data_IF_247689215398
#
_entry.id   IF_247689215398
#
_cell.length_a   1.000
_cell.length_b   1.000
_cell.length_c   1.000
_cell.angle_alpha   90.00
_cell.angle_beta   90.00
_cell.angle_gamma   90.00
#
_symmetry.space_group_name_H-M   'P 1'
#
loop_
_entity.id
_entity.type
_entity.pdbx_description
1 polymer ?
#
# COMPACT_ATOMS: atom_id res chain seq x y z
N UNK A 1 7.26 -13.10 22.22
CA UNK A 1 5.96 -12.89 22.94
C UNK A 1 5.96 -11.24 22.22
N UNK A 2 5.44 -10.86 21.29
CA UNK A 2 4.76 -9.94 20.38
C UNK A 2 3.91 -9.17 21.35
N UNK A 3 4.13 -8.01 22.00
CA UNK A 3 3.63 -7.10 22.25
C UNK A 3 2.15 -6.35 21.92
N UNK A 4 0.83 -7.10 22.36
CA UNK A 4 -0.44 -6.32 22.18
C UNK A 4 -0.10 -4.74 22.06
N UNK A 5 -1.33 -4.31 20.93
CA UNK A 5 -0.70 -2.86 20.62
C UNK A 5 -1.43 -2.23 21.78
N UNK A 6 -0.54 -1.56 22.89
CA UNK A 6 -0.89 -0.83 23.82
C UNK A 6 -1.02 0.45 23.72
N UNK A 7 -1.81 0.87 24.74
CA UNK A 7 -1.93 2.62 24.18
C UNK A 7 -0.91 3.30 24.59
N UNK A 8 -0.04 2.39 25.50
CA UNK A 8 1.44 3.27 25.99
C UNK A 8 2.45 3.81 24.68
N UNK A 9 2.15 5.21 24.87
CA UNK A 9 3.34 5.77 24.01
C UNK A 9 4.18 5.12 23.57
N UNK A 10 4.94 4.90 22.65
CA UNK A 10 6.26 4.47 21.99
C UNK A 10 7.68 5.44 22.90
N UNK A 11 8.46 5.02 23.49
CA UNK A 11 9.48 5.70 24.23
C UNK A 11 10.62 5.92 22.63
N UNK A 12 10.53 6.60 22.23
CA UNK A 12 10.89 7.36 20.89
C UNK A 12 12.47 7.58 21.10
N UNK A 13 12.82 7.64 22.74
CA UNK A 13 14.08 7.79 22.87
C UNK A 13 14.86 6.82 22.74
N UNK A 14 14.37 6.01 23.75
CA UNK A 14 15.01 5.13 24.08
C UNK A 14 15.40 3.94 22.59
N UNK A 15 14.03 4.07 22.07
CA UNK A 15 14.55 3.65 20.47
C UNK A 15 15.30 4.20 19.08
N UNK A 16 15.46 5.07 19.27
CA UNK A 16 16.41 6.01 18.57
C UNK A 16 17.87 5.96 19.01
N UNK A 17 17.86 5.75 20.45
CA UNK A 17 19.17 5.27 21.04
C UNK A 17 20.04 3.99 20.74
N UNK A 18 18.76 2.88 20.42
CA UNK A 18 18.95 1.90 20.02
C UNK A 18 19.43 1.75 18.69
N UNK A 19 18.97 2.32 17.77
CA UNK A 19 18.88 2.29 16.47
C UNK A 19 20.57 2.95 16.21
N UNK A 20 21.16 4.22 16.95
CA UNK A 20 22.42 4.50 17.30
C UNK A 20 23.27 3.87 17.22
N UNK A 21 23.12 2.64 18.47
CA UNK A 21 23.84 1.69 18.87
C UNK A 21 24.20 0.70 17.83
N UNK A 22 23.50 0.07 16.51
CA UNK A 22 23.33 -0.77 15.74
C UNK A 22 23.08 -0.36 13.99
N UNK A 23 23.78 0.74 13.88
CA UNK A 23 23.41 1.48 12.54
C UNK A 23 23.16 0.52 11.54
N UNK A 24 21.95 0.62 10.44
CA UNK A 24 21.41 0.24 10.06
C UNK A 24 20.62 -0.93 9.97
N UNK A 25 20.63 -1.71 11.56
CA UNK A 25 19.48 -2.58 11.91
C UNK A 25 18.62 -1.76 12.10
N UNK A 26 17.40 -2.81 12.07
CA UNK A 26 16.07 -1.95 12.34
C UNK A 26 16.00 -2.70 13.55
N UNK A 27 15.09 -1.48 13.93
CA UNK A 27 14.40 -1.83 15.29
C UNK A 27 12.62 -1.26 15.39
N UNK A 28 12.52 -2.35 16.38
CA UNK A 28 10.64 -2.05 16.15
C UNK A 28 10.11 -0.59 17.05
N UNK A 29 9.59 0.13 16.38
CA UNK A 29 9.42 0.80 17.16
C UNK A 29 7.51 0.77 17.90
N UNK A 30 7.10 0.13 17.38
CA UNK A 30 5.20 0.33 18.18
C UNK A 30 4.55 -0.48 17.05
N UNK A 31 3.59 -1.58 17.39
CA UNK A 31 2.20 -1.67 16.51
C UNK A 31 0.95 -1.52 16.76
N UNK A 32 0.37 -0.49 15.84
CA UNK A 32 -0.48 0.40 15.44
C UNK A 32 -1.81 -0.37 15.17
N UNK A 33 -2.44 0.34 15.65
CA UNK A 33 -4.33 -0.23 15.16
C UNK A 33 -4.64 -0.16 14.09
N UNK A 34 -3.95 0.88 13.50
CA UNK A 34 -4.55 1.47 11.91
C UNK A 34 -3.20 1.39 11.04
N UNK A 35 -3.66 1.39 9.67
CA UNK A 35 -1.91 1.76 8.96
C UNK A 35 -1.69 3.64 8.94
N UNK A 36 -2.83 3.91 8.70
CA UNK A 36 -2.37 5.71 9.17
C UNK A 36 -1.62 6.02 10.26
N UNK A 37 -2.44 5.40 11.14
CA UNK A 37 -1.39 5.82 12.34
C UNK A 37 0.35 5.41 12.07
N UNK A 38 0.37 4.47 11.82
CA UNK A 38 1.54 3.55 11.20
C UNK A 38 2.38 4.18 10.47
N UNK A 39 1.81 4.93 9.31
CA UNK A 39 2.29 5.67 8.29
C UNK A 39 2.34 6.85 8.54
N UNK A 40 2.03 7.62 9.30
CA UNK A 40 1.72 9.08 10.00
C UNK A 40 3.42 8.99 11.43
N UNK A 41 3.39 7.82 11.69
CA UNK A 41 4.65 7.18 12.42
C UNK A 41 6.12 7.36 11.63
N UNK A 42 6.00 6.61 10.80
CA UNK A 42 6.79 5.88 10.44
C UNK A 42 7.09 7.89 9.15
N UNK A 43 6.73 8.32 8.40
CA UNK A 43 6.88 9.63 8.02
C UNK A 43 7.90 10.50 9.03
N UNK A 44 6.82 10.12 10.42
CA UNK A 44 7.32 11.05 11.29
C UNK A 44 8.82 11.39 11.86
N UNK A 45 9.49 9.23 11.94
CA UNK A 45 10.55 9.56 11.76
C UNK A 45 11.31 9.46 10.69
N UNK A 46 11.16 9.85 9.85
CA UNK A 46 12.13 9.50 8.33
C UNK A 46 12.83 11.25 8.86
N UNK A 47 11.36 12.33 8.95
CA UNK A 47 11.09 13.19 8.47
C UNK A 47 11.93 14.41 10.23
N UNK A 48 12.06 13.39 11.06
CA UNK A 48 12.78 14.07 12.38
C UNK A 48 11.46 15.67 12.63
N UNK A 49 10.42 14.71 12.49
CA UNK A 49 9.29 15.68 12.84
C UNK A 49 9.51 15.00 14.97
N UNK A 50 9.60 13.79 15.14
CA UNK A 50 10.19 13.42 16.72
C UNK A 50 11.50 14.02 17.07
N UNK A 51 11.43 14.58 18.41
CA UNK A 51 12.80 15.17 18.32
C UNK A 51 14.09 13.71 18.52
N UNK A 52 13.64 12.87 19.12
CA UNK A 52 14.78 11.99 19.29
C UNK A 52 14.93 11.29 17.36
N UNK A 53 14.62 11.30 16.60
CA UNK A 53 15.10 11.20 15.23
C UNK A 53 15.63 11.88 14.41
N UNK A 54 15.83 13.75 15.05
CA UNK A 54 16.47 14.23 14.53
C UNK A 54 18.53 14.08 14.11
N UNK A 55 18.82 14.60 12.89
CA UNK A 55 18.29 15.36 11.81
C UNK A 55 17.50 14.62 11.24
N UNK A 56 16.65 15.68 9.93
CA UNK A 56 15.48 14.88 9.13
C UNK A 56 16.31 13.84 8.24
N UNK A 57 16.10 12.83 8.17
CA UNK A 57 17.01 11.75 6.52
C UNK A 57 17.62 11.15 7.77
N UNK A 58 18.38 11.51 9.31
CA UNK A 58 18.97 10.49 9.34
C UNK A 58 18.82 8.93 9.76
N UNK A 59 17.53 8.89 9.97
CA UNK A 59 16.94 7.83 10.76
C UNK A 59 15.72 7.40 8.95
N UNK A 60 15.63 5.97 8.67
CA UNK A 60 14.89 5.32 7.75
C UNK A 60 13.62 4.80 8.47
N UNK A 61 12.77 4.42 8.15
CA UNK A 61 11.00 4.09 8.87
C UNK A 61 9.98 2.99 7.52
N UNK A 62 9.39 2.22 8.21
CA UNK A 62 8.56 1.82 7.24
C UNK A 62 7.49 1.39 8.25
N UNK A 63 6.37 1.51 7.76
CA UNK A 63 5.12 0.53 8.13
C UNK A 63 4.89 -0.40 7.58
N UNK A 64 4.34 -1.70 7.99
CA UNK A 64 4.42 -2.87 8.05
C UNK A 64 3.40 -3.43 8.43
N UNK A 65 2.43 -4.22 7.33
CA UNK A 65 1.60 -5.11 7.89
C UNK A 65 1.95 -6.30 8.76
N UNK A 66 1.15 -6.43 9.90
CA UNK A 66 1.63 -7.80 11.24
C UNK A 66 -0.03 -8.39 11.91
N UNK A 67 0.75 -9.08 12.45
CA UNK A 67 -1.23 -9.88 13.01
C UNK A 67 -2.00 -9.11 13.80
N UNK A 68 -1.66 -8.56 14.05
CA UNK A 68 -2.49 -7.55 15.62
C UNK A 68 -2.02 -5.85 15.15
N UNK A 69 -2.45 -5.62 13.74
CA UNK A 69 -2.30 -4.26 13.18
C UNK A 69 -1.25 -3.68 12.14
N UNK A 70 -0.53 -2.71 12.39
CA UNK A 70 0.83 -1.91 11.20
C UNK A 70 1.90 -1.90 12.77
N UNK A 71 2.97 -2.52 12.32
CA UNK A 71 4.35 -2.11 12.95
C UNK A 71 4.62 -1.15 12.24
N UNK A 72 5.57 -0.44 12.91
CA UNK A 72 6.64 0.40 12.61
C UNK A 72 7.96 0.47 13.08
N UNK A 73 9.16 -0.04 11.62
CA UNK A 73 10.36 -0.69 11.97
C UNK A 73 11.11 0.69 11.49
N UNK A 74 12.07 0.91 12.29
CA UNK A 74 13.31 2.17 12.70
C UNK A 74 14.29 1.68 11.82
N UNK A 75 15.59 2.38 11.57
CA UNK A 75 17.21 2.23 11.60
C UNK A 75 17.72 3.18 11.11
N UNK A 76 18.47 3.38 11.50
CA UNK A 76 19.73 4.64 11.63
C UNK A 76 20.42 4.34 10.63
N UNK A 77 20.44 5.50 9.78
CA UNK A 77 21.36 5.47 8.06
C UNK A 77 21.87 6.63 8.02
N UNK A 78 22.01 7.52 8.78
CA UNK A 78 23.08 8.62 8.37
C UNK A 78 24.66 8.47 8.34
N UNK A 79 24.85 9.29 7.71
CA UNK A 79 26.48 8.51 7.21
C UNK A 79 26.51 7.02 6.32
N UNK A 80 25.75 6.54 6.60
CA UNK A 80 25.55 4.86 6.21
C UNK A 80 25.34 4.97 4.33
N UNK A 81 25.87 3.93 3.53
CA UNK A 81 25.26 3.47 2.35
C UNK A 81 24.61 2.56 2.30
N UNK A 82 23.01 2.75 3.22
CA UNK A 82 22.16 1.95 3.52
C UNK A 82 21.26 1.38 2.34
N UNK A 83 21.70 0.06 1.85
CA UNK A 83 20.67 -0.54 0.93
C UNK A 83 19.12 -0.13 1.38
N UNK A 84 18.04 0.12 0.53
CA UNK A 84 16.97 -0.30 0.81
C UNK A 84 16.03 -1.04 1.38
N UNK A 85 15.30 -1.33 2.06
CA UNK A 85 15.02 -2.59 2.39
C UNK A 85 13.89 -3.23 1.53
N UNK A 86 14.26 -4.06 0.77
CA UNK A 86 14.03 -4.80 -0.31
C UNK A 86 11.89 -4.90 0.46
N UNK A 87 11.38 -4.86 -0.83
CA UNK A 87 9.82 -5.32 -0.34
C UNK A 87 9.44 -6.43 -0.57
N UNK A 88 10.14 -7.35 -1.38
CA UNK A 88 10.02 -9.00 -1.57
C UNK A 88 11.69 -9.35 -1.73
N UNK A 89 11.37 -10.86 -1.47
CA UNK A 89 12.17 -11.72 -1.30
C UNK A 89 11.91 -13.33 -2.74
N UNK A 90 12.53 -13.77 -2.92
CA UNK A 90 12.71 -15.02 -4.15
C UNK A 90 13.26 -15.60 -2.97
N UNK A 91 12.51 -17.17 -2.50
CA UNK A 91 12.99 -18.21 -2.15
C UNK A 91 12.53 -19.30 -2.71
N UNK A 92 12.86 -20.48 -2.53
CA UNK A 92 12.96 -21.82 -3.15
C UNK A 92 12.18 -22.71 -2.10
N UNK A 93 10.93 -23.52 -1.83
CA UNK A 93 10.16 -23.47 -0.79
C UNK A 93 9.07 -25.20 -1.48
N UNK A 94 9.51 -26.16 -0.43
CA UNK A 94 8.98 -27.44 -0.97
C UNK A 94 7.31 -26.92 -1.22
N UNK A 95 6.63 -27.51 -2.08
CA UNK A 95 5.37 -27.53 -2.27
C UNK A 95 4.92 -29.60 -1.95
N UNK A 96 4.32 -29.31 -1.00
CA UNK A 96 4.06 -30.83 -0.53
C UNK A 96 2.33 -31.52 -1.40
N UNK A 97 2.18 -30.36 -1.75
CA UNK A 97 0.92 -30.84 -2.25
C UNK A 97 -0.82 -30.60 -1.78
N UNK A 98 -1.67 -31.14 -2.22
CA UNK A 98 -2.82 -31.49 -1.20
C UNK A 98 -2.72 -33.19 -1.43
N UNK A 99 -2.14 -33.89 -1.39
CA UNK A 99 -2.26 -35.22 -1.65
C UNK A 99 -1.98 -36.51 -0.20
N UNK A 100 -2.85 -36.97 0.30
CA UNK A 100 -2.74 -37.60 1.36
C UNK A 100 -1.05 -38.44 1.50
N UNK A 101 -0.22 -38.14 2.16
CA UNK A 101 1.19 -39.13 2.20
C UNK A 101 2.13 -38.38 2.27
N UNK A 102 2.12 -37.03 1.21
CA UNK A 102 3.20 -36.39 0.86
C UNK A 102 4.04 -36.51 -0.13
N UNK A 103 3.51 -37.57 -0.76
CA UNK A 103 3.89 -38.15 -2.03
C UNK A 103 4.26 -37.49 -3.37
N UNK A 104 5.39 -37.07 -3.69
CA UNK A 104 5.59 -35.97 -4.86
C UNK A 104 5.90 -34.63 -4.90
N UNK A 105 6.56 -34.15 -3.85
CA UNK A 105 7.17 -32.87 -3.14
C UNK A 105 8.13 -32.10 -4.18
N UNK A 106 7.54 -31.74 -4.49
CA UNK A 106 8.42 -30.23 -5.72
C UNK A 106 9.06 -29.03 -4.99
N UNK A 107 10.18 -28.63 -5.18
CA UNK A 107 10.69 -27.65 -4.74
C UNK A 107 10.65 -26.23 -6.34
N UNK A 108 9.60 -25.56 -5.16
CA UNK A 108 8.74 -24.10 -6.43
C UNK A 108 9.85 -22.99 -5.74
N UNK A 109 10.26 -22.05 -6.97
CA UNK A 109 10.84 -20.75 -6.76
C UNK A 109 9.56 -19.70 -6.58
N UNK A 110 9.38 -18.92 -5.07
CA UNK A 110 8.23 -17.94 -4.99
C UNK A 110 8.80 -17.01 -4.49
N UNK A 111 7.96 -15.50 -5.10
CA UNK A 111 8.15 -14.56 -4.40
C UNK A 111 7.36 -13.99 -3.35
N UNK A 112 7.78 -13.74 -2.69
CA UNK A 112 7.44 -13.31 -1.05
C UNK A 112 7.23 -12.03 -0.45
N UNK A 113 6.48 -11.82 0.30
CA UNK A 113 7.45 -10.57 1.18
C UNK A 113 8.28 -10.62 1.84
N UNK A 114 9.33 -9.45 2.21
CA UNK A 114 10.66 -9.04 2.63
C UNK A 114 10.28 -9.26 4.51
N UNK A 115 9.12 -9.26 4.60
CA UNK A 115 8.47 -9.09 6.16
C UNK A 115 8.03 -10.08 6.54
N UNK A 116 8.16 -10.56 7.84
CA UNK A 116 7.50 -11.57 8.51
C UNK A 116 5.68 -11.00 8.83
N UNK A 117 5.41 -12.28 8.21
CA UNK A 117 3.87 -11.79 8.67
C UNK A 117 3.46 -11.57 10.06
N UNK A 118 3.56 -12.42 10.56
CA UNK A 118 3.25 -12.15 12.19
C UNK A 118 3.37 -10.87 12.93
N UNK A 119 4.53 -10.04 12.54
CA UNK A 119 5.30 -8.88 13.03
C UNK A 119 5.24 -8.30 11.83
N UNK A 120 5.47 -8.05 11.47
CA UNK A 120 6.09 -6.90 10.25
C UNK A 120 7.55 -6.95 10.47
N UNK A 121 8.71 -7.52 11.02
CA UNK A 121 9.87 -7.65 10.86
C UNK A 121 10.58 -8.04 9.70
N UNK A 122 12.10 -7.58 9.74
CA UNK A 122 12.66 -8.64 8.03
C UNK A 122 12.64 -9.84 8.53
N UNK A 123 12.41 -10.47 7.20
CA UNK A 123 13.21 -11.61 6.99
C UNK A 123 14.02 -11.85 7.69
N UNK A 124 14.90 -13.10 7.43
CA UNK A 124 16.44 -13.32 7.67
C UNK A 124 16.72 -13.37 6.17
N UNK A 125 18.17 -13.61 5.47
CA UNK A 125 18.56 -14.03 4.21
C UNK A 125 18.53 -15.48 4.41
N UNK A 126 17.41 -15.93 3.10
CA UNK A 126 17.76 -17.04 2.78
C UNK A 126 18.99 -18.01 2.60
N UNK A 127 19.37 -19.40 3.13
CA UNK A 127 20.27 -20.11 3.05
C UNK A 127 19.41 -21.60 2.60
N UNK A 128 20.55 -22.30 1.71
CA UNK A 128 20.25 -23.20 0.81
C UNK A 128 20.27 -24.53 2.42
N UNK A 129 19.13 -25.21 2.11
CA UNK A 129 18.57 -26.05 3.41
C UNK A 129 18.62 -27.39 2.43
N UNK A 130 19.32 -28.68 2.93
CA UNK A 130 18.73 -29.98 1.57
C UNK A 130 18.13 -30.78 2.65
N UNK A 131 17.04 -31.46 1.90
CA UNK A 131 16.11 -32.59 3.10
C UNK A 131 16.22 -33.87 2.26
N UNK A 132 15.83 -34.68 2.22
CA UNK A 132 15.30 -35.89 1.33
C UNK A 132 13.85 -35.92 1.68
N UNK A 133 13.45 -36.40 0.64
CA UNK A 133 11.77 -36.53 0.09
C UNK A 133 11.53 -37.65 -0.41
N UNK A 134 10.94 -38.87 -1.00
CA UNK A 134 10.68 -40.12 -1.70
C UNK A 134 11.90 -40.38 -2.41
N UNK A 135 12.96 -40.81 -1.68
CA UNK A 135 13.80 -41.05 -1.99
C UNK A 135 15.12 -40.31 -2.81
N UNK A 136 14.67 -39.04 -2.93
CA UNK A 136 15.34 -38.03 -3.38
C UNK A 136 16.17 -36.46 -3.38
N UNK A 137 16.95 -36.38 -2.59
CA UNK A 137 17.68 -35.04 -1.97
C UNK A 137 17.45 -34.00 -3.04
N UNK A 138 16.56 -32.78 -2.25
CA UNK A 138 16.38 -31.64 -2.79
C UNK A 138 16.80 -31.05 -1.74
N UNK A 139 16.44 -29.04 -2.56
CA UNK A 139 17.19 -28.30 -2.15
C UNK A 139 16.26 -27.40 -1.85
N UNK A 140 16.13 -26.73 -0.56
CA UNK A 140 15.09 -25.67 0.01
C UNK A 140 15.66 -24.34 0.50
N UNK A 141 15.21 -23.26 0.58
CA UNK A 141 15.52 -22.17 1.37
C UNK A 141 15.17 -22.60 2.91
N UNK A 142 16.44 -22.71 3.98
CA UNK A 142 15.70 -21.69 4.98
C UNK A 142 16.00 -20.61 5.75
N UNK A 143 15.84 -19.97 6.41
CA UNK A 143 15.59 -18.52 7.11
C UNK A 143 15.44 -18.16 8.16
N UNK A 144 16.33 -17.71 9.17
CA UNK A 144 15.73 -17.20 10.59
C UNK A 144 15.51 -15.50 10.31
N UNK A 145 14.21 -15.87 11.21
CA UNK A 145 13.24 -14.36 11.36
C UNK A 145 14.69 -13.74 12.37
N UNK A 146 15.00 -12.41 12.78
CA UNK A 146 15.23 -12.02 13.81
C UNK A 146 14.36 -11.16 14.97
N UNK A 147 12.86 -11.58 14.32
CA UNK A 147 12.11 -11.55 15.14
C UNK A 147 11.51 -12.65 15.83
N UNK A 148 12.31 -14.17 15.85
CA UNK A 148 11.88 -15.34 16.38
C UNK A 148 10.77 -15.77 15.57
N UNK A 149 10.07 -15.25 15.07
CA UNK A 149 8.68 -16.30 14.21
C UNK A 149 9.23 -16.78 13.31
N UNK A 150 8.68 -18.04 12.86
CA UNK A 150 9.34 -19.18 12.36
C UNK A 150 7.77 -18.94 11.17
N UNK A 151 8.68 -19.32 9.87
CA UNK A 151 7.72 -18.90 8.62
C UNK A 151 7.10 -20.61 7.78
N UNK A 152 5.94 -21.40 8.31
CA UNK A 152 5.69 -22.37 7.82
C UNK A 152 5.54 -22.45 6.57
N UNK A 153 6.27 -23.16 5.09
CA UNK A 153 6.31 -23.54 3.97
C UNK A 153 4.74 -23.09 3.27
N UNK A 154 4.32 -23.45 4.07
CA UNK A 154 2.43 -23.48 3.93
C UNK A 154 2.23 -21.76 3.49
N UNK A 155 3.02 -21.20 4.67
CA UNK A 155 1.99 -20.26 4.91
C UNK A 155 2.80 -19.25 3.90
N UNK A 156 4.04 -19.50 3.21
CA UNK A 156 4.59 -18.70 2.20
C UNK A 156 3.73 -18.83 0.99
N UNK A 157 3.72 -20.26 1.05
CA UNK A 157 2.60 -20.68 -0.53
C UNK A 157 1.37 -19.81 -0.85
N UNK A 158 0.94 -19.74 0.26
CA UNK A 158 -0.40 -19.15 0.27
C UNK A 158 0.07 -18.13 0.21
N UNK A 159 0.64 -17.05 0.96
CA UNK A 159 1.52 -15.41 0.61
C UNK A 159 1.63 -15.30 -0.99
N UNK A 160 2.77 -16.17 -1.34
CA UNK A 160 2.78 -16.03 -3.03
C UNK A 160 1.92 -16.11 -3.46
N UNK A 161 0.99 -16.91 -3.41
CA UNK A 161 -0.45 -17.49 -4.44
C UNK A 161 -0.96 -15.76 -3.34
N UNK A 162 -1.46 -15.40 -2.93
CA UNK A 162 -1.99 -14.34 -2.78
C UNK A 162 -1.33 -12.85 -3.69
N UNK A 163 -0.34 -12.76 -3.61
CA UNK A 163 0.40 -11.60 -4.29
C UNK A 163 0.33 -11.88 -5.43
N UNK A 164 0.21 -13.20 -6.53
CA UNK A 164 0.09 -13.04 -7.55
C UNK A 164 -1.28 -12.80 -7.87
N UNK A 165 -2.68 -13.71 -7.02
CA UNK A 165 -4.13 -13.30 -7.46
C UNK A 165 -4.25 -11.51 -6.84
N UNK A 166 -3.87 -11.38 -6.22
CA UNK A 166 -3.48 -9.59 -5.48
C UNK A 166 -2.64 -8.90 -5.88
N UNK A 167 -1.95 -8.30 -7.47
CA UNK A 167 -0.65 -7.86 -7.50
C UNK A 167 -0.82 -6.49 -6.62
N UNK A 168 -0.02 -6.10 -6.03
CA UNK A 168 0.27 -4.24 -5.82
C UNK A 168 0.19 -4.17 -6.89
N UNK A 169 -0.27 -2.80 -6.73
CA UNK A 169 -0.87 -1.79 -7.88
C UNK A 169 0.07 -0.82 -7.62
N UNK A 170 1.12 -0.80 -8.61
CA UNK A 170 2.25 0.43 -8.76
C UNK A 170 2.37 1.09 -8.24
N UNK A 171 3.35 1.99 -7.28
CA UNK A 171 3.38 2.90 -6.66
C UNK A 171 3.52 4.05 -7.49
N UNK A 172 2.12 4.27 -8.33
CA UNK A 172 2.02 5.39 -9.68
C UNK A 172 1.00 5.15 -10.59
N UNK A 173 0.57 3.53 -10.08
CA UNK A 173 -0.79 3.43 -10.72
C UNK A 173 -2.00 4.20 -10.30
N UNK A 174 -2.49 5.56 -10.78
CA UNK A 174 -3.48 6.15 -10.60
C UNK A 174 -4.42 5.33 -10.07
N UNK A 175 -5.04 5.25 -8.94
CA UNK A 175 -6.11 4.67 -8.18
C UNK A 175 -7.22 4.65 -8.62
N UNK A 176 -7.81 3.72 -9.76
CA UNK A 176 -9.42 3.69 -10.32
C UNK A 176 -9.13 4.26 -11.43
N UNK A 177 -8.35 3.99 -12.16
CA UNK A 177 -9.01 2.80 -14.10
C UNK A 177 -8.05 4.80 -14.51
N UNK A 178 -7.99 4.65 -16.05
CA UNK A 178 -8.62 5.68 -16.89
C UNK A 178 -9.18 6.66 -16.35
N UNK A 179 -9.46 7.97 -16.47
CA UNK A 179 -10.18 8.73 -16.08
C UNK A 179 -10.84 9.49 -17.34
N UNK A 180 -11.54 9.27 -17.70
CA UNK A 180 -12.31 9.78 -19.35
C UNK A 180 -13.67 10.18 -18.96
N UNK A 181 -13.94 11.57 -20.04
CA UNK A 181 -15.38 12.09 -19.91
C UNK A 181 -16.23 11.00 -20.52
N UNK A 182 -17.28 10.54 -19.88
CA UNK A 182 -18.40 9.89 -21.01
C UNK A 182 -18.99 10.92 -22.44
N UNK A 183 -18.39 10.24 -23.59
CA UNK A 183 -18.87 10.34 -25.06
C UNK A 183 -19.99 11.28 -25.05
N UNK A 184 -20.22 12.26 -25.30
CA UNK A 184 -21.30 13.03 -25.62
C UNK A 184 -22.04 13.85 -24.64
N UNK A 185 -21.92 13.25 -23.22
CA UNK A 185 -21.61 13.40 -21.63
C UNK A 185 -21.40 15.17 -21.70
N UNK A 186 -22.41 16.28 -20.37
CA UNK A 186 -22.51 17.58 -20.52
C UNK A 186 -21.03 17.73 -19.84
N UNK A 187 -20.67 17.13 -19.04
CA UNK A 187 -19.14 17.26 -18.11
C UNK A 187 -17.84 16.74 -19.17
N UNK A 188 -18.47 15.48 -19.92
CA UNK A 188 -17.17 15.43 -20.60
C UNK A 188 -15.67 16.47 -20.55
N UNK A 189 -15.81 17.21 -21.11
CA UNK A 189 -15.05 18.32 -21.46
C UNK A 189 -13.92 18.41 -20.24
N UNK A 190 -14.65 18.64 -18.89
CA UNK A 190 -14.73 18.88 -17.45
C UNK A 190 -13.74 18.34 -17.05
N UNK A 191 -14.21 16.51 -17.29
CA UNK A 191 -13.89 15.29 -17.06
C UNK A 191 -12.05 15.37 -17.15
N UNK A 192 -12.17 15.30 -18.43
CA UNK A 192 -10.85 15.63 -19.41
C UNK A 192 -9.73 16.41 -18.72
N UNK A 193 -9.87 17.52 -18.46
CA UNK A 193 -9.69 18.03 -18.44
C UNK A 193 -9.08 18.49 -16.55
N UNK A 194 -9.63 17.83 -15.71
CA UNK A 194 -9.68 17.45 -14.22
C UNK A 194 -8.82 15.91 -14.23
N UNK A 195 -8.89 15.10 -15.45
CA UNK A 195 -7.79 14.21 -16.12
C UNK A 195 -6.79 14.42 -15.88
N UNK A 196 -6.35 15.49 -17.28
CA UNK A 196 -4.79 16.04 -17.64
C UNK A 196 -4.07 16.62 -16.25
N UNK A 197 -4.83 17.59 -15.37
CA UNK A 197 -4.46 17.93 -14.20
C UNK A 197 -3.74 16.75 -13.26
N UNK A 198 -4.70 16.00 -13.29
CA UNK A 198 -4.16 14.72 -12.25
C UNK A 198 -2.93 13.53 -12.90
N UNK A 199 -2.84 13.63 -13.93
CA UNK A 199 -1.36 13.24 -14.69
C UNK A 199 -0.02 14.28 -14.20
N UNK A 200 -0.50 15.19 -14.17
CA UNK A 200 0.90 16.27 -13.69
C UNK A 200 0.75 16.57 -12.03
N UNK A 201 -0.62 16.08 -11.24
CA UNK A 201 -0.40 16.25 -9.82
C UNK A 201 -1.62 15.62 -9.26
N UNK A 202 -1.01 13.76 -8.67
CA UNK A 202 -1.78 13.06 -8.63
C UNK A 202 -2.67 13.25 -7.09
N UNK A 203 -1.95 14.39 -6.51
CA UNK A 203 -2.62 15.28 -5.55
C UNK A 203 -3.61 16.04 -5.83
N UNK A 204 -4.41 16.67 -6.75
CA UNK A 204 -5.26 17.20 -7.16
C UNK A 204 -5.95 17.84 -6.55
N UNK A 205 -6.55 18.73 -5.91
CA UNK A 205 -8.13 18.43 -4.80
C UNK A 205 -9.17 19.53 -5.85
N UNK A 206 -10.45 18.87 -5.18
CA UNK A 206 -11.70 19.16 -5.83
C UNK A 206 -11.49 21.25 -5.80
N UNK A 207 -10.56 21.94 -4.86
CA UNK A 207 -10.77 22.88 -4.70
C UNK A 207 -9.95 23.40 -6.08
N UNK A 208 -9.06 22.77 -6.16
CA UNK A 208 -8.31 23.09 -7.54
C UNK A 208 -8.76 22.99 -8.90
N UNK A 209 -9.21 21.88 -8.80
CA UNK A 209 -10.06 21.52 -9.99
C UNK A 209 -11.58 22.57 -9.89
N UNK A 210 -12.22 23.23 -9.38
CA UNK A 210 -13.29 24.20 -9.40
C UNK A 210 -12.30 25.57 -9.88
N UNK A 211 -11.28 25.70 -9.55
CA UNK A 211 -10.49 26.98 -9.91
C UNK A 211 -10.36 26.91 -11.10
N UNK A 212 -9.77 25.83 -11.86
CA UNK A 212 -9.23 25.25 -13.18
C UNK A 212 -10.11 25.36 -14.42
N UNK A 213 -11.94 24.71 -13.85
CA UNK A 213 -12.95 24.84 -14.59
C UNK A 213 -13.13 26.05 -14.71
N UNK A 214 -13.53 27.07 -13.65
CA UNK A 214 -13.59 28.04 -13.99
C UNK A 214 -12.56 29.16 -15.12
N UNK A 215 -11.28 28.78 -14.62
CA UNK A 215 -10.55 29.37 -15.87
C UNK A 215 -10.81 29.13 -17.24
N UNK A 216 -11.28 27.64 -17.28
CA UNK A 216 -11.93 27.33 -18.71
C UNK A 216 -12.70 27.00 -19.94
N UNK A 217 -13.30 28.01 -18.77
CA UNK A 217 -15.04 28.30 -18.52
C UNK A 217 -15.82 26.89 -18.71
N UNK A 218 -15.67 26.11 -17.95
CA UNK A 218 -16.57 24.91 -17.80
C UNK A 218 -17.08 25.80 -16.13
N UNK A 219 -18.00 26.88 -16.31
CA UNK A 219 -18.73 27.03 -15.21
C UNK A 219 -19.46 26.11 -14.45
N UNK A 220 -20.46 25.78 -14.95
CA UNK A 220 -21.41 24.54 -14.23
C UNK A 220 -20.96 23.65 -13.89
N UNK A 221 -19.82 22.71 -14.97
CA UNK A 221 -19.08 21.57 -13.91
C UNK A 221 -18.20 21.86 -12.60
N UNK A 222 -17.88 23.53 -12.74
CA UNK A 222 -17.17 23.91 -11.21
C UNK A 222 -18.25 23.89 -10.58
N UNK A 223 -19.57 24.50 -10.62
CA UNK A 223 -20.35 24.66 -9.95
C UNK A 223 -20.99 23.63 -8.99
N UNK A 224 -21.42 23.02 -9.91
CA UNK A 224 -21.66 21.17 -9.49
C UNK A 224 -20.49 20.53 -8.60
N UNK A 225 -18.80 20.62 -8.67
CA UNK A 225 -17.88 20.19 -8.07
C UNK A 225 -18.46 20.97 -6.73
N UNK A 226 -18.22 21.97 -7.04
CA UNK A 226 -18.34 22.80 -5.41
C UNK A 226 -19.41 22.33 -4.50
N UNK A 227 -20.64 21.89 -4.94
CA UNK A 227 -21.77 21.74 -4.10
C UNK A 227 -21.62 20.34 -3.73
N UNK A 228 -21.37 19.07 -4.63
CA UNK A 228 -21.07 18.00 -4.19
C UNK A 228 -19.15 17.46 -3.30
N UNK A 229 -18.83 18.69 -3.56
CA UNK A 229 -17.34 19.31 -2.31
C UNK A 229 -18.24 19.49 -1.17
N UNK A 230 -19.17 20.17 -0.70
CA UNK A 230 -19.82 20.63 0.34
C UNK A 230 -20.61 19.73 0.71
N UNK A 231 -21.66 18.85 0.54
CA UNK A 231 -21.66 17.66 0.67
C UNK A 231 -21.49 16.04 1.56
N UNK A 232 -20.20 16.10 0.74
CA UNK A 232 -19.47 15.03 0.95
C UNK A 232 -18.97 15.44 2.54
N UNK A 233 -18.95 13.85 2.97
CA UNK A 233 -18.46 13.85 4.75
C UNK A 233 -16.88 14.22 4.45
N UNK A 234 -16.04 14.21 3.60
CA UNK A 234 -15.01 14.85 3.52
C UNK A 234 -14.77 16.54 3.87
N UNK A 235 -16.16 16.74 3.06
CA UNK A 235 -15.90 18.41 2.94
C UNK A 235 -14.90 19.17 1.81
N UNK A 236 -14.09 19.99 2.25
CA UNK A 236 -12.79 20.59 1.54
C UNK A 236 -11.60 19.77 1.31
N UNK A 237 -11.89 18.58 1.84
CA UNK A 237 -10.70 17.52 1.64
C UNK A 237 -10.72 17.12 0.48
N UNK A 238 -12.50 16.99 -0.22
CA UNK A 238 -12.21 16.16 -1.83
C UNK A 238 -11.52 16.35 -2.72
N UNK A 239 -11.21 14.67 -2.79
CA UNK A 239 -10.15 15.33 -4.42
C UNK A 239 -10.79 15.64 -5.49
N UNK A 240 -9.61 15.99 -6.11
CA UNK A 240 -10.06 15.98 -7.90
C UNK A 240 -10.75 15.48 -8.59
N UNK A 241 -9.84 13.58 -8.51
CA UNK A 241 -10.49 12.39 -8.85
C UNK A 241 -12.56 12.28 -8.49
N UNK A 242 -12.00 12.55 -6.97
CA UNK A 242 -14.16 12.28 -6.36
C UNK A 242 -14.64 13.70 -7.29
N UNK A 243 -14.09 14.16 -7.24
CA UNK A 243 -14.91 15.59 -8.68
C UNK A 243 -15.21 14.96 -9.77
N UNK A 244 -14.11 14.43 -10.49
CA UNK A 244 -14.50 13.87 -11.82
C UNK A 244 -15.37 12.84 -12.04
N UNK A 245 -14.65 11.61 -11.18
CA UNK A 245 -15.88 10.63 -10.73
C UNK A 245 -17.31 11.19 -10.47
N UNK A 246 -18.00 11.92 -9.91
CA UNK A 246 -19.03 12.58 -9.83
C UNK A 246 -19.90 13.20 -10.84
N UNK A 247 -18.41 13.86 -11.99
CA UNK A 247 -19.54 14.03 -12.97
C UNK A 247 -19.65 13.33 -14.15
N UNK A 248 -18.62 12.12 -13.63
CA UNK A 248 -18.72 11.19 -14.82
C UNK A 248 -20.42 10.45 -14.74
N UNK A 249 -20.67 10.01 -13.36
CA UNK A 249 -21.95 9.41 -12.93
C UNK A 249 -23.07 10.24 -13.41
N UNK A 250 -23.05 11.82 -13.50
CA UNK A 250 -24.00 12.40 -14.10
C UNK A 250 -24.56 12.47 -15.24
N UNK A 251 -23.30 11.82 -16.11
CA UNK A 251 -23.54 11.70 -17.58
C UNK A 251 -23.92 10.75 -17.71
N UNK A 252 -23.33 9.47 -16.89
CA UNK A 252 -23.90 8.02 -17.08
C UNK A 252 -25.24 7.75 -17.00
N UNK A 253 -26.10 8.74 -15.49
CA UNK A 253 -27.33 8.75 -15.25
C UNK A 253 -27.90 9.41 -16.51
N UNK A 254 -27.31 10.63 -16.99
CA UNK A 254 -28.32 11.33 -18.04
C UNK A 254 -28.39 10.91 -19.35
N UNK A 255 -27.32 9.76 -19.56
CA UNK A 255 -27.55 9.19 -20.77
C UNK A 255 -28.17 7.88 -20.58
N UNK A 256 -28.64 7.02 -19.64
CA UNK A 256 -29.22 6.11 -19.25
C UNK A 256 -30.81 6.51 -19.04
N UNK A 257 -31.16 7.65 -18.49
CA UNK A 257 -32.46 8.22 -18.70
C UNK A 257 -32.93 8.34 -20.30
N UNK A 258 -32.05 9.26 -21.08
CA UNK A 258 -32.54 9.60 -22.53
C UNK A 258 -32.81 7.68 -22.99
N UNK A 259 -32.28 7.06 -22.75
CA UNK A 259 -32.28 5.60 -23.65
C UNK A 259 -33.34 5.24 -23.08
N UNK A 260 -34.10 5.34 -21.76
CA UNK A 260 -35.34 4.78 -21.24
C UNK A 260 -36.58 5.30 -22.10
N UNK A 261 -35.95 6.72 -22.12
CA UNK A 261 -37.10 7.36 -22.91
C UNK A 261 -37.18 7.32 -24.57
N UNK A 262 -36.60 6.65 -25.21
CA UNK A 262 -36.79 6.19 -26.46
C UNK A 262 -37.39 4.98 -26.58
N UNK A 263 -37.14 4.24 -25.91
CA UNK A 263 -37.79 2.68 -25.69
C UNK A 263 -39.74 2.91 -25.47
N UNK A 264 -40.14 3.57 -24.88
CA UNK A 264 -40.77 3.58 -24.77
C UNK A 264 -42.28 4.18 -25.58
N UNK A 265 -41.75 4.59 -26.78
CA UNK A 265 -42.62 5.29 -27.69
C UNK A 265 -43.01 4.36 -29.16
N UNK A 266 -42.51 3.17 -29.13
CA UNK A 266 -42.39 2.28 -30.38
C UNK A 266 -43.59 1.22 -30.09
N UNK A 267 -45.05 1.92 -29.63
CA UNK A 267 -46.59 1.22 -29.55
C UNK A 267 -47.95 1.98 -30.78
#
# INVERSE_FOLDING_TARGET
MIPQPNAAYADHQAIAWKCQLEPGKEVLVDVYGTRQAAEAVARGVRSGKFRAYRPAGAYDAVACPAQYGTAVWARYVDGLDAEPVPETMTVRVPDYCTQPGYEGVTVVTVEISARCRACGGPRGKGRPDTFVRDGKRLVRDAWDNACGHHDSYTAVLHEARHRVEHPRKHKGELRGGELKGVEGGKYAAAVDLIASALEVNPWFSAQKAIALLNDNGEHQAAATVRDFAMSNVAGPSTSGKSAALFLVHLDTEARAADASTTMGDEK
#
